data_IF_693266467919
#
_entry.id   IF_693266467919
#
_cell.length_a   1.000
_cell.length_b   1.000
_cell.length_c   1.000
_cell.angle_alpha   90.00
_cell.angle_beta   90.00
_cell.angle_gamma   90.00
#
_symmetry.space_group_name_H-M   'P 1'
#
loop_
_entity.id
_entity.type
_entity.pdbx_description
1 polymer ?
#
# COMPACT_ATOMS: atom_id res chain seq x y z
N UNK A 1 35.13 -39.60 41.76
CA UNK A 1 34.25 -39.17 41.50
C UNK A 1 34.36 -37.53 40.54
N UNK A 2 35.15 -36.76 41.11
CA UNK A 2 35.63 -36.06 40.30
C UNK A 2 35.58 -35.76 38.62
N UNK A 3 35.70 -36.80 38.18
CA UNK A 3 35.60 -37.03 36.32
C UNK A 3 33.90 -37.45 35.70
N UNK A 4 33.20 -37.43 36.89
CA UNK A 4 31.90 -37.56 36.39
C UNK A 4 31.21 -36.05 36.37
N UNK A 5 31.23 -35.33 37.28
CA UNK A 5 30.54 -33.75 37.31
C UNK A 5 31.60 -33.14 35.51
N UNK A 6 32.54 -33.41 35.65
CA UNK A 6 33.00 -32.28 34.44
C UNK A 6 32.17 -32.32 33.13
N UNK A 7 31.69 -33.87 33.11
CA UNK A 7 30.80 -34.49 31.78
C UNK A 7 29.41 -33.80 31.84
N UNK A 8 28.80 -33.51 33.29
CA UNK A 8 27.45 -32.93 33.77
C UNK A 8 27.29 -31.84 33.07
N UNK A 9 28.75 -30.62 33.45
CA UNK A 9 28.62 -29.45 33.37
C UNK A 9 28.78 -29.06 31.83
N UNK A 10 29.70 -29.73 31.03
CA UNK A 10 29.84 -29.32 29.45
C UNK A 10 28.59 -29.86 28.74
N UNK A 11 28.19 -30.53 29.13
CA UNK A 11 26.25 -30.65 28.82
C UNK A 11 25.36 -29.85 28.61
N UNK A 12 25.40 -29.37 30.31
CA UNK A 12 24.41 -28.34 30.46
C UNK A 12 24.69 -27.18 29.48
N UNK A 13 25.88 -26.43 29.17
CA UNK A 13 26.63 -25.41 28.99
C UNK A 13 26.42 -25.56 27.10
N UNK A 14 26.14 -26.68 26.81
CA UNK A 14 26.17 -26.58 25.26
C UNK A 14 24.61 -26.47 24.80
N UNK A 15 23.54 -26.83 25.89
CA UNK A 15 22.30 -26.87 25.69
C UNK A 15 21.91 -25.94 25.97
N UNK A 16 22.33 -24.96 26.91
CA UNK A 16 21.84 -23.63 27.44
C UNK A 16 22.30 -23.00 26.11
N UNK A 17 23.02 -22.71 25.41
CA UNK A 17 23.80 -21.65 24.24
C UNK A 17 23.23 -22.21 22.79
N UNK A 18 22.75 -23.28 22.62
CA UNK A 18 21.65 -23.64 21.86
C UNK A 18 20.64 -23.20 21.48
N UNK A 19 19.97 -23.51 23.05
CA UNK A 19 18.58 -23.08 22.89
C UNK A 19 18.74 -21.42 22.88
N UNK A 20 19.65 -20.55 23.69
CA UNK A 20 19.60 -19.35 23.44
C UNK A 20 19.70 -18.66 21.63
N UNK A 21 20.73 -19.40 21.02
CA UNK A 21 21.13 -19.39 19.17
C UNK A 21 19.58 -19.57 18.96
N UNK A 22 18.73 -20.61 19.14
CA UNK A 22 17.57 -20.80 18.16
C UNK A 22 16.36 -20.00 18.53
N UNK A 23 17.03 -19.64 19.94
CA UNK A 23 15.43 -18.23 20.49
C UNK A 23 16.44 -17.04 19.63
N UNK A 24 17.27 -16.83 19.50
CA UNK A 24 17.73 -15.03 18.93
C UNK A 24 17.21 -15.61 17.48
N UNK A 25 17.50 -16.46 16.71
CA UNK A 25 16.62 -17.20 15.86
C UNK A 25 15.50 -17.09 15.11
N UNK A 26 14.61 -17.66 16.36
CA UNK A 26 13.05 -17.42 16.02
C UNK A 26 12.86 -15.92 15.96
N UNK A 27 13.28 -15.24 16.82
CA UNK A 27 13.05 -13.56 17.58
C UNK A 27 13.18 -12.82 15.75
N UNK A 28 14.54 -13.26 15.36
CA UNK A 28 14.80 -12.63 13.61
C UNK A 28 13.99 -13.34 13.19
N UNK A 29 13.71 -13.93 12.66
CA UNK A 29 12.72 -14.89 11.63
C UNK A 29 11.43 -14.38 11.87
N UNK A 30 10.81 -14.03 12.90
CA UNK A 30 9.68 -13.23 13.21
C UNK A 30 9.69 -11.98 13.20
N UNK A 31 11.00 -11.31 13.36
CA UNK A 31 11.22 -9.61 12.98
C UNK A 31 10.70 -9.59 11.48
N UNK A 32 11.65 -10.44 10.86
CA UNK A 32 11.61 -9.84 9.50
C UNK A 32 9.91 -10.47 8.73
N UNK A 33 9.28 -11.51 9.12
CA UNK A 33 7.97 -11.86 8.95
C UNK A 33 7.42 -9.89 9.34
N UNK A 34 7.55 -9.53 10.26
CA UNK A 34 6.80 -8.30 11.11
C UNK A 34 7.52 -6.89 10.09
N UNK A 35 8.70 -7.31 9.72
CA UNK A 35 9.27 -5.92 9.02
C UNK A 35 8.28 -5.94 7.61
N UNK A 36 8.09 -7.10 6.82
CA UNK A 36 7.30 -7.77 5.71
C UNK A 36 6.04 -6.76 6.39
N UNK A 37 5.43 -7.07 7.01
CA UNK A 37 4.08 -6.94 7.61
C UNK A 37 3.81 -5.26 7.44
N UNK A 38 4.71 -4.68 8.24
CA UNK A 38 4.79 -3.32 8.07
C UNK A 38 4.98 -2.38 7.45
N UNK A 39 5.44 -3.13 6.10
CA UNK A 39 6.45 -2.69 4.87
C UNK A 39 7.13 -1.79 4.70
N UNK A 40 8.16 -2.04 6.12
CA UNK A 40 9.35 -1.18 6.05
C UNK A 40 9.74 -0.97 4.94
N UNK A 41 10.17 -1.76 4.19
CA UNK A 41 10.93 -1.90 2.94
C UNK A 41 11.32 -1.02 1.95
N UNK A 42 9.27 -1.15 1.71
CA UNK A 42 8.76 0.33 0.81
C UNK A 42 8.77 1.36 0.60
N UNK A 43 9.76 2.13 1.72
CA UNK A 43 10.00 3.59 2.77
C UNK A 43 11.46 3.56 2.44
N UNK A 44 11.86 2.20 2.97
CA UNK A 44 13.46 2.53 3.76
C UNK A 44 14.11 1.84 2.45
N UNK A 45 13.62 2.01 1.15
CA UNK A 45 14.71 1.32 -0.12
C UNK A 45 14.95 1.92 -0.84
N UNK A 46 15.70 2.69 -1.51
CA UNK A 46 15.20 3.61 -2.90
C UNK A 46 15.60 2.47 -4.02
N UNK A 47 15.07 2.87 -5.37
CA UNK A 47 15.13 2.13 -6.49
C UNK A 47 16.27 1.46 -7.25
N UNK A 48 17.15 0.24 -7.31
CA UNK A 48 18.33 -0.07 -7.85
C UNK A 48 19.52 -0.11 -6.24
N UNK A 49 18.64 0.25 -4.75
CA UNK A 49 19.41 0.57 -3.62
C UNK A 49 19.35 -1.14 -2.68
N UNK A 50 20.72 -0.83 -1.96
CA UNK A 50 20.60 -2.09 -0.75
C UNK A 50 19.44 -1.84 0.29
N UNK A 51 18.75 -3.37 0.38
CA UNK A 51 17.88 -3.26 1.50
C UNK A 51 18.05 -2.52 2.69
N UNK A 52 16.63 -1.58 3.20
CA UNK A 52 16.37 -0.69 4.13
C UNK A 52 17.56 0.33 4.09
N UNK A 53 18.43 0.74 3.59
CA UNK A 53 19.44 1.91 3.36
C UNK A 53 18.74 3.11 3.31
N UNK A 54 17.43 2.81 2.78
CA UNK A 54 16.97 4.44 2.85
C UNK A 54 17.38 5.30 1.57
N UNK A 55 16.87 6.36 1.09
CA UNK A 55 17.11 6.97 -0.03
C UNK A 55 15.51 6.88 -0.80
N UNK A 56 14.54 6.56 -0.57
CA UNK A 56 13.24 6.65 -1.39
C UNK A 56 12.61 7.94 -1.18
N UNK A 57 12.52 8.37 -2.86
CA UNK A 57 11.86 10.05 -2.53
C UNK A 57 10.50 9.41 -2.24
N UNK A 58 9.48 10.15 -1.27
CA UNK A 58 8.22 10.76 -1.10
C UNK A 58 7.80 11.72 -1.54
N UNK A 59 6.94 11.86 -2.93
CA UNK A 59 6.98 12.95 -3.03
C UNK A 59 5.54 13.36 -2.55
N UNK A 60 5.42 14.70 -1.58
CA UNK A 60 4.21 15.05 -1.01
C UNK A 60 4.14 16.59 -1.60
N UNK A 61 2.79 17.17 -1.06
CA UNK A 61 2.22 18.57 -1.39
C UNK A 61 3.11 19.90 -0.71
N UNK A 62 3.95 19.28 0.34
CA UNK A 62 4.48 20.01 0.91
C UNK A 62 6.23 19.90 0.39
N UNK A 63 6.82 18.82 -0.32
CA UNK A 63 8.18 19.04 -0.61
C UNK A 63 8.32 17.26 -0.38
N UNK A 64 9.91 16.71 -0.90
CA UNK A 64 9.56 15.40 -0.93
C UNK A 64 10.82 15.21 0.48
N UNK A 65 10.33 13.72 1.14
CA UNK A 65 10.56 13.62 2.26
C UNK A 65 11.44 11.98 1.98
N UNK A 66 12.62 12.00 2.31
CA UNK A 66 13.23 11.08 1.76
C UNK A 66 13.36 9.71 3.39
N UNK A 67 13.34 8.25 3.02
CA UNK A 67 13.09 7.04 3.61
C UNK A 67 14.96 7.53 4.22
N UNK A 68 14.61 7.27 5.79
CA UNK A 68 15.82 7.36 6.37
C UNK A 68 16.81 5.85 6.07
N UNK A 69 17.83 5.89 6.18
CA UNK A 69 18.66 4.04 6.54
C UNK A 69 17.90 4.08 8.05
N UNK A 70 18.06 2.41 7.58
CA UNK A 70 17.40 1.48 9.12
C UNK A 70 18.13 0.55 9.03
N UNK A 71 19.17 0.16 8.19
CA UNK A 71 20.29 -0.40 8.44
C UNK A 71 20.76 -0.76 9.88
N UNK A 72 21.90 -1.25 10.15
CA UNK A 72 22.57 -1.85 11.36
C UNK A 72 24.13 -0.99 11.55
N UNK A 73 24.42 0.41 10.55
CA UNK A 73 25.20 0.91 10.41
C UNK A 73 24.88 2.34 11.40
N UNK A 74 26.48 2.69 12.34
CA UNK A 74 26.49 3.37 13.20
C UNK A 74 26.30 4.97 13.12
N UNK A 75 26.37 4.85 11.83
CA UNK A 75 26.96 6.82 11.87
C UNK A 75 25.53 7.15 10.81
N UNK A 76 25.17 6.65 9.85
CA UNK A 76 23.83 6.65 8.99
C UNK A 76 22.54 6.17 9.08
N UNK A 77 23.09 4.79 9.77
CA UNK A 77 21.59 4.19 9.95
C UNK A 77 21.37 3.97 11.31
N UNK A 78 20.33 2.80 12.11
CA UNK A 78 19.99 2.60 14.06
C UNK A 78 20.97 2.00 14.40
N UNK A 79 21.99 2.00 13.80
CA UNK A 79 23.47 1.09 14.85
C UNK A 79 23.46 1.71 16.19
N UNK A 80 23.22 2.99 16.35
CA UNK A 80 23.28 3.35 17.80
C UNK A 80 21.78 3.03 18.33
N UNK A 81 20.87 2.90 18.02
CA UNK A 81 19.86 2.76 18.96
C UNK A 81 19.99 1.99 20.25
N UNK A 82 19.20 2.40 20.84
CA UNK A 82 18.42 0.96 21.40
C UNK A 82 17.25 0.26 21.42
N UNK A 83 16.54 -0.64 21.79
CA UNK A 83 15.47 -1.20 21.24
C UNK A 83 13.97 -0.29 22.23
N UNK A 84 14.24 0.50 23.23
CA UNK A 84 13.26 1.67 23.58
C UNK A 84 13.36 2.30 22.54
N UNK A 85 14.57 3.37 22.08
CA UNK A 85 14.43 4.34 21.11
C UNK A 85 13.76 4.25 19.65
N UNK A 86 14.34 2.75 19.31
CA UNK A 86 13.41 2.32 18.29
C UNK A 86 11.75 2.42 18.65
N UNK A 87 11.48 1.43 19.78
CA UNK A 87 10.52 1.33 20.01
C UNK A 87 9.82 2.85 20.50
N UNK A 88 10.36 3.93 20.41
CA UNK A 88 9.93 5.67 20.67
C UNK A 88 9.56 6.03 19.31
N UNK A 89 10.58 6.12 18.28
CA UNK A 89 11.20 6.44 17.02
C UNK A 89 9.49 5.87 16.09
N UNK A 90 9.26 4.59 16.58
CA UNK A 90 7.67 3.40 15.70
C UNK A 90 6.22 4.30 16.48
N UNK A 91 6.74 4.67 17.82
CA UNK A 91 4.76 4.64 18.63
C UNK A 91 4.80 6.23 18.79
N UNK A 92 6.06 6.81 18.74
CA UNK A 92 5.81 8.22 19.38
C UNK A 92 6.37 9.71 17.74
N UNK A 93 7.08 8.85 17.22
CA UNK A 93 7.69 9.73 16.25
C UNK A 93 8.78 10.09 17.15
N UNK A 94 9.22 9.73 17.76
CA UNK A 94 10.19 10.46 18.46
C UNK A 94 11.98 10.07 18.32
N UNK A 95 12.97 10.39 17.28
CA UNK A 95 14.34 10.03 16.64
C UNK A 95 15.28 9.98 18.33
N UNK A 96 16.44 9.09 18.38
CA UNK A 96 17.32 9.16 19.00
C UNK A 96 17.78 10.14 19.51
N UNK A 97 17.97 11.46 18.23
CA UNK A 97 18.52 12.93 18.51
C UNK A 97 17.61 14.03 19.11
N UNK A 98 16.42 13.16 19.71
CA UNK A 98 14.68 13.92 20.25
C UNK A 98 14.45 14.93 18.99
N UNK A 99 15.23 14.89 17.88
CA UNK A 99 13.68 15.51 17.04
C UNK A 99 12.65 14.44 16.60
N UNK A 100 11.62 15.07 16.62
CA UNK A 100 10.34 15.04 15.71
C UNK A 100 10.57 14.23 14.32
N UNK A 101 9.96 12.88 13.82
CA UNK A 101 9.86 12.09 12.45
C UNK A 101 8.58 13.10 11.93
N UNK A 102 8.44 13.21 10.71
CA UNK A 102 7.67 13.87 9.85
C UNK A 102 6.74 12.88 9.69
N UNK A 103 5.23 13.02 10.19
CA UNK A 103 4.25 11.74 10.10
C UNK A 103 4.21 10.79 8.61
N UNK A 104 4.47 11.23 7.43
CA UNK A 104 5.21 10.41 6.24
C UNK A 104 5.53 9.01 6.85
N UNK A 105 6.31 9.38 8.28
CA UNK A 105 6.20 8.19 8.99
C UNK A 105 5.54 7.58 9.41
N UNK A 106 4.54 6.80 9.63
CA UNK A 106 3.17 6.17 9.82
C UNK A 106 3.38 5.98 11.33
N UNK A 107 3.69 6.31 12.18
CA UNK A 107 3.94 6.22 13.60
C UNK A 107 2.47 6.69 14.41
N UNK A 108 1.37 7.34 13.45
CA UNK A 108 -0.03 7.17 14.17
C UNK A 108 -0.42 6.25 14.13
N UNK A 109 -0.08 4.84 13.05
CA UNK A 109 -0.99 3.96 13.11
C UNK A 109 0.06 3.03 13.98
N UNK A 110 1.52 2.82 13.85
CA UNK A 110 2.53 2.17 14.59
C UNK A 110 1.77 2.33 16.05
N UNK A 111 1.38 3.58 17.04
CA UNK A 111 1.49 3.92 18.28
C UNK A 111 1.29 2.56 18.89
N UNK A 112 -0.06 1.70 18.33
CA UNK A 112 -0.80 0.02 18.72
C UNK A 112 0.41 -1.08 18.08
N UNK A 113 1.09 -0.80 17.89
CA UNK A 113 1.90 -1.71 17.66
C UNK A 113 2.94 -2.29 18.81
N UNK A 114 2.46 -4.01 19.43
CA UNK A 114 2.93 -4.38 20.48
C UNK A 114 4.76 -4.42 20.83
N UNK A 115 4.99 -4.35 22.18
CA UNK A 115 6.23 -4.03 22.30
C UNK A 115 7.15 -5.05 21.96
N UNK A 116 6.53 -6.45 21.89
CA UNK A 116 7.35 -7.65 21.67
C UNK A 116 7.12 -7.77 19.92
N UNK A 117 6.41 -6.89 18.94
CA UNK A 117 6.59 -7.25 17.58
C UNK A 117 7.60 -6.03 17.17
N UNK A 118 7.51 -5.28 17.92
CA UNK A 118 8.75 -4.03 17.77
C UNK A 118 10.35 -3.95 17.99
N UNK A 119 10.14 -5.35 19.13
CA UNK A 119 11.27 -5.68 19.54
C UNK A 119 12.09 -6.91 18.60
N UNK A 120 11.17 -7.53 18.00
CA UNK A 120 11.77 -8.30 16.91
C UNK A 120 11.82 -7.64 15.96
N UNK A 121 10.74 -6.70 15.12
CA UNK A 121 11.53 -6.15 14.12
C UNK A 121 12.82 -5.38 14.49
N UNK A 122 13.46 -5.03 15.35
CA UNK A 122 14.82 -4.27 15.69
C UNK A 122 15.63 -5.38 15.74
N UNK A 123 15.43 -6.25 16.75
CA UNK A 123 16.57 -7.75 16.05
C UNK A 123 16.69 -7.79 15.21
N UNK A 124 15.73 -7.96 14.05
CA UNK A 124 15.96 -8.61 12.17
C UNK A 124 16.41 -7.54 11.58
N UNK A 125 16.19 -6.04 12.46
CA UNK A 125 16.67 -4.85 11.13
C UNK A 125 18.19 -4.90 12.06
N UNK A 126 18.72 -4.76 12.94
CA UNK A 126 20.03 -5.11 13.36
C UNK A 126 20.40 -6.01 13.56
N UNK A 127 20.12 -7.30 12.58
CA UNK A 127 21.02 -8.80 11.99
C UNK A 127 21.22 -8.60 10.32
N UNK A 128 20.49 -7.39 9.71
CA UNK A 128 20.87 -7.22 8.24
C UNK A 128 22.26 -6.71 8.01
N UNK A 129 22.93 -6.70 6.63
CA UNK A 129 24.00 -6.05 6.50
C UNK A 129 23.96 -4.61 6.64
N UNK A 130 25.07 -3.99 7.40
CA UNK A 130 25.03 -2.42 7.63
C UNK A 130 25.53 -1.76 6.26
N UNK A 131 24.84 -0.66 5.97
CA UNK A 131 25.07 0.44 4.78
C UNK A 131 25.69 1.46 5.17
N UNK A 132 27.03 1.53 5.03
CA UNK A 132 27.17 2.76 5.35
C UNK A 132 26.93 4.09 4.07
N UNK A 133 25.64 4.64 3.73
CA UNK A 133 25.24 5.74 3.56
C UNK A 133 24.29 6.78 3.93
N UNK A 134 24.64 7.91 3.53
CA UNK A 134 23.64 8.95 4.26
C UNK A 134 22.44 8.64 3.43
N UNK A 135 21.15 8.94 3.75
CA UNK A 135 19.93 9.22 3.40
C UNK A 135 20.16 11.08 3.14
N UNK A 136 19.18 11.26 1.75
CA UNK A 136 18.89 12.30 1.60
C UNK A 136 18.62 13.73 2.60
N UNK A 137 18.67 14.94 2.58
CA UNK A 137 17.82 15.16 3.10
C UNK A 137 16.71 15.95 2.53
N UNK A 138 15.73 15.19 3.77
CA UNK A 138 14.29 15.77 3.49
C UNK A 138 14.02 17.50 3.25
N UNK A 139 13.18 17.86 1.82
CA UNK A 139 13.72 19.25 1.83
C UNK A 139 11.78 19.70 1.64
N UNK A 140 11.37 20.37 3.00
CA UNK A 140 10.11 20.71 3.03
C UNK A 140 9.69 22.20 2.98
N UNK A 141 8.74 22.57 2.22
CA UNK A 141 8.67 24.39 2.16
C UNK A 141 8.19 25.22 3.16
N UNK A 142 8.64 25.91 4.38
CA UNK A 142 7.79 27.10 4.89
C UNK A 142 6.41 26.82 4.67
N UNK A 143 5.96 26.69 5.92
CA UNK A 143 6.75 26.63 7.30
C UNK A 143 6.59 25.32 7.71
N UNK A 144 6.56 24.09 7.36
CA UNK A 144 6.51 22.42 7.67
C UNK A 144 8.12 22.34 7.42
N UNK A 145 9.06 23.39 7.37
CA UNK A 145 9.98 22.95 7.44
C UNK A 145 10.73 23.12 9.55
N UNK A 146 10.11 23.87 10.13
CA UNK A 146 9.80 24.12 11.13
C UNK A 146 9.67 23.40 11.53
N UNK A 147 10.45 22.01 12.61
CA UNK A 147 9.83 21.25 13.38
C UNK A 147 9.05 21.61 14.67
N UNK A 148 8.79 23.14 15.76
CA UNK A 148 8.32 23.36 16.62
C UNK A 148 6.75 23.16 16.26
N UNK A 149 6.17 23.45 14.72
CA UNK A 149 4.92 23.20 14.53
C UNK A 149 4.54 21.66 14.55
N UNK A 150 5.32 21.15 14.39
CA UNK A 150 5.17 19.43 14.34
C UNK A 150 5.00 18.77 15.86
N UNK A 151 5.73 19.33 16.93
CA UNK A 151 4.98 19.06 18.10
C UNK A 151 3.86 19.55 18.51
N UNK A 152 3.01 20.47 18.10
CA UNK A 152 2.57 20.82 18.44
C UNK A 152 0.87 19.90 17.65
N UNK A 153 0.97 19.63 16.65
CA UNK A 153 0.72 18.64 15.75
C UNK A 153 0.60 17.07 16.46
N UNK A 154 2.02 16.60 16.86
CA UNK A 154 1.80 15.73 17.55
C UNK A 154 1.01 15.38 18.73
N UNK A 155 0.68 16.56 19.58
CA UNK A 155 0.06 16.84 20.66
C UNK A 155 -1.30 16.67 20.06
N UNK A 156 -1.85 17.63 18.83
CA UNK A 156 -3.09 16.72 18.88
C UNK A 156 -3.39 14.93 17.75
N UNK A 157 -2.60 15.31 17.09
CA UNK A 157 -2.71 13.67 16.22
C UNK A 157 -1.83 13.12 16.48
N UNK A 158 -1.20 12.86 17.11
CA UNK A 158 0.40 11.96 17.59
C UNK A 158 -0.30 10.13 18.40
N UNK A 159 -1.38 10.60 19.02
CA UNK A 159 -2.22 9.06 19.07
C UNK A 159 -3.60 9.20 18.02
N UNK A 160 -3.52 9.07 16.54
CA UNK A 160 -4.40 9.80 16.24
C UNK A 160 -5.08 8.28 15.50
N UNK A 161 -4.66 7.18 15.13
CA UNK A 161 -5.80 6.09 14.71
C UNK A 161 -6.47 5.88 16.20
N UNK A 162 -7.65 5.61 16.03
CA UNK A 162 -8.70 4.53 16.79
C UNK A 162 -9.11 3.43 16.94
N UNK A 163 -8.78 1.91 16.97
CA UNK A 163 -9.21 1.35 16.08
C UNK A 163 -10.71 1.05 16.46
N UNK A 164 -11.50 0.57 15.87
CA UNK A 164 -13.12 0.29 15.98
C UNK A 164 -12.90 -0.96 17.28
N UNK A 165 -14.19 -1.10 18.33
CA UNK A 165 -14.08 -2.02 18.69
C UNK A 165 -14.00 -3.41 18.41
N UNK A 166 -13.64 -4.36 19.01
CA UNK A 166 -13.68 -5.65 18.82
C UNK A 166 -14.55 -6.43 19.59
N UNK A 167 -15.16 -6.36 20.19
CA UNK A 167 -16.57 -6.68 21.25
C UNK A 167 -17.52 -7.85 20.01
N UNK A 168 -17.27 -8.69 20.20
CA UNK A 168 -17.93 -9.43 19.68
C UNK A 168 -17.71 -10.03 18.16
N UNK A 169 -16.46 -9.87 17.93
CA UNK A 169 -15.59 -10.04 16.68
C UNK A 169 -14.55 -11.39 17.12
N UNK A 170 -14.90 -12.13 15.56
CA UNK A 170 -13.27 -13.29 15.81
C UNK A 170 -12.25 -13.18 16.04
N UNK A 171 -11.66 -14.07 16.52
CA UNK A 171 -10.09 -13.92 16.68
C UNK A 171 -9.33 -13.60 15.18
N UNK A 172 -10.13 -14.00 14.21
CA UNK A 172 -9.39 -13.64 12.86
C UNK A 172 -9.26 -12.24 12.68
N UNK A 173 -10.88 -11.50 12.68
CA UNK A 173 -10.83 -10.10 12.53
C UNK A 173 -10.29 -9.45 13.14
N UNK A 174 -9.84 -9.96 14.79
CA UNK A 174 -8.84 -9.22 15.34
C UNK A 174 -7.46 -9.24 14.97
N UNK A 175 -7.26 -10.20 14.65
CA UNK A 175 -6.09 -10.23 13.34
C UNK A 175 -5.65 -9.71 12.28
N UNK A 176 -6.66 -9.31 11.57
CA UNK A 176 -7.20 -8.81 10.33
C UNK A 176 -7.02 -7.16 10.76
N UNK A 177 -7.53 -6.87 12.00
CA UNK A 177 -7.83 -5.10 12.24
C UNK A 177 -6.30 -4.79 12.77
N UNK A 178 -5.46 -5.91 13.69
CA UNK A 178 -3.96 -5.37 13.74
C UNK A 178 -2.93 -5.55 12.19
N UNK A 179 -3.14 -6.50 11.39
CA UNK A 179 -2.62 -6.51 10.10
C UNK A 179 -2.45 -5.01 9.13
N UNK A 180 -4.11 -4.85 9.55
CA UNK A 180 -4.21 -3.54 8.19
C UNK A 180 -4.38 -2.47 8.91
N UNK A 181 -4.48 -2.04 10.12
CA UNK A 181 -4.91 -1.10 11.24
C UNK A 181 -3.39 -0.40 11.41
N UNK A 182 -2.81 -1.42 11.93
CA UNK A 182 -1.52 -0.74 12.67
C UNK A 182 0.14 -1.30 12.09
N UNK A 183 -0.10 -2.43 11.51
CA UNK A 183 1.45 -3.07 11.15
C UNK A 183 1.42 -2.78 9.72
N UNK A 184 0.34 -3.24 8.58
CA UNK A 184 0.03 -2.91 7.18
C UNK A 184 0.12 -0.94 6.99
N UNK A 185 -0.90 -0.17 7.97
CA UNK A 185 -1.14 0.92 8.40
C UNK A 185 -2.25 1.22 6.93
N UNK A 186 -3.11 0.61 6.36
CA UNK A 186 -3.67 0.85 5.26
C UNK A 186 -4.56 1.99 5.18
N UNK A 187 -5.06 2.42 6.36
CA UNK A 187 -5.37 3.96 6.48
C UNK A 187 -5.09 4.97 5.96
N UNK A 188 -3.43 4.90 5.96
CA UNK A 188 -2.49 6.00 5.72
C UNK A 188 -3.15 6.42 4.27
N UNK A 189 -3.19 5.68 3.79
CA UNK A 189 -3.53 5.86 1.87
C UNK A 189 -5.20 5.94 1.85
N UNK A 190 -5.78 4.89 2.15
CA UNK A 190 -7.04 4.44 2.36
C UNK A 190 -8.21 5.69 3.01
N UNK A 191 -7.28 6.62 3.87
CA UNK A 191 -8.71 7.51 4.92
C UNK A 191 -8.05 8.86 4.13
N UNK A 192 -8.87 9.78 3.85
CA UNK A 192 -8.59 11.31 3.72
C UNK A 192 -8.13 11.94 5.01
N UNK A 193 -7.07 12.69 4.08
CA UNK A 193 -6.40 13.65 5.00
C UNK A 193 -7.21 15.17 4.99
N UNK A 194 -7.14 15.51 6.71
CA UNK A 194 -7.70 17.38 6.42
C UNK A 194 -6.17 18.25 5.79
N UNK A 195 -6.10 19.10 6.04
CA UNK A 195 -5.41 20.33 5.05
C UNK A 195 -4.33 20.35 5.98
N UNK A 196 -4.08 19.87 6.78
CA UNK A 196 -2.81 19.68 6.95
C UNK A 196 -1.78 18.32 7.43
N UNK A 197 -2.74 17.72 6.89
CA UNK A 197 -2.14 16.25 6.05
C UNK A 197 -2.37 15.00 7.58
N UNK A 198 -3.05 15.97 8.67
CA UNK A 198 -3.61 14.62 9.80
C UNK A 198 -4.75 13.89 8.86
N UNK A 199 -5.42 12.05 8.88
CA UNK A 199 -6.29 11.48 8.67
C UNK A 199 -7.52 11.85 9.76
N UNK A 200 -8.24 11.99 8.72
CA UNK A 200 -10.01 12.43 9.29
C UNK A 200 -10.53 11.26 9.68
N UNK A 201 -10.55 10.53 10.85
CA UNK A 201 -10.40 9.54 11.88
C UNK A 201 -11.85 8.94 11.58
N UNK A 202 -12.93 10.01 11.18
CA UNK A 202 -14.45 9.70 11.44
C UNK A 202 -14.66 8.97 9.65
N UNK A 203 -13.70 9.23 9.06
CA UNK A 203 -13.92 8.80 7.42
C UNK A 203 -12.74 7.89 7.71
N UNK A 204 -12.46 6.80 8.02
CA UNK A 204 -11.38 5.90 8.39
C UNK A 204 -11.80 4.51 7.19
N UNK A 205 -10.86 4.57 6.20
CA UNK A 205 -10.96 3.52 5.43
C UNK A 205 -11.98 4.02 4.15
N UNK A 206 -12.44 5.45 4.38
CA UNK A 206 -13.37 5.83 3.17
C UNK A 206 -12.67 5.91 1.77
N UNK A 207 -11.53 5.82 1.52
CA UNK A 207 -10.66 6.16 0.49
C UNK A 207 -10.06 7.56 0.79
N UNK A 208 -8.60 7.74 0.31
CA UNK A 208 -8.15 9.18 -0.01
C UNK A 208 -7.38 8.89 -1.28
N UNK A 209 -6.79 10.67 -1.30
CA UNK A 209 -6.04 10.95 -2.38
C UNK A 209 -4.58 11.12 -2.09
N UNK A 210 -4.03 10.50 -3.21
CA UNK A 210 -2.40 10.30 -2.96
C UNK A 210 -1.82 10.48 -4.66
N UNK A 211 -1.16 11.33 -4.75
CA UNK A 211 0.01 11.74 -5.91
C UNK A 211 -1.42 11.78 -7.55
N UNK A 212 -2.66 12.36 -6.75
CA UNK A 212 -3.61 12.15 -8.17
C UNK A 212 -3.75 10.93 -8.38
N UNK A 213 -3.94 9.98 -7.57
CA UNK A 213 -4.60 8.93 -7.59
C UNK A 213 -5.70 8.95 -6.50
N UNK A 214 -6.66 8.31 -6.77
CA UNK A 214 -7.38 7.68 -5.11
C UNK A 214 -7.16 6.43 -5.03
N UNK A 215 -7.37 6.24 -3.82
CA UNK A 215 -7.06 4.74 -3.16
C UNK A 215 -8.56 4.46 -2.72
N UNK A 216 -9.13 3.37 -3.03
CA UNK A 216 -10.66 3.44 -2.99
C UNK A 216 -10.61 3.30 -1.57
N UNK A 217 -11.96 3.24 -1.31
CA UNK A 217 -12.76 3.09 -0.10
C UNK A 217 -12.42 1.55 0.34
N UNK A 218 -12.46 1.31 1.21
CA UNK A 218 -12.23 -0.37 1.77
C UNK A 218 -13.22 -0.80 2.73
N UNK A 219 -13.88 -0.20 3.05
CA UNK A 219 -15.11 -0.03 3.77
C UNK A 219 -15.76 -1.53 3.20
N UNK A 220 -16.71 -2.18 3.81
CA UNK A 220 -17.31 -3.58 3.37
C UNK A 220 -18.40 -3.36 2.50
N UNK A 221 -18.90 -2.76 2.59
CA UNK A 221 -20.11 -2.01 1.60
C UNK A 221 -19.59 -1.69 0.12
N UNK A 222 -18.68 -0.53 0.56
CA UNK A 222 -17.90 -0.40 -0.84
C UNK A 222 -17.04 -1.37 -1.60
N UNK A 223 -16.54 -2.22 -1.18
CA UNK A 223 -15.63 -3.51 -1.43
C UNK A 223 -17.05 -4.29 -1.95
N UNK A 224 -17.67 -5.06 -1.51
CA UNK A 224 -19.00 -5.71 -2.23
C UNK A 224 -19.32 -5.07 -3.36
N UNK A 225 -20.14 -3.87 -3.63
CA UNK A 225 -20.05 -2.85 -4.62
C UNK A 225 -19.76 -2.99 -6.06
N UNK A 226 -18.10 -3.19 -5.19
CA UNK A 226 -17.02 -3.03 -6.80
C UNK A 226 -16.62 -4.67 -6.82
N UNK A 227 -17.26 -5.96 -6.17
CA UNK A 227 -17.84 -7.13 -6.64
C UNK A 227 -16.50 -7.82 -5.77
N UNK A 228 -16.07 -7.48 -4.58
CA UNK A 228 -14.83 -8.03 -4.23
C UNK A 228 -15.10 -8.53 -2.95
N UNK A 229 -15.20 -10.49 -2.91
CA UNK A 229 -15.28 -10.91 -1.86
C UNK A 229 -14.29 -11.35 -1.02
N UNK A 230 -13.99 -12.14 0.38
CA UNK A 230 -13.09 -12.90 1.18
C UNK A 230 -11.93 -13.23 0.47
N UNK A 231 -12.19 -14.28 -0.92
CA UNK A 231 -11.36 -14.95 -1.34
C UNK A 231 -10.69 -14.30 -1.85
N UNK A 232 -11.42 -13.80 -2.93
CA UNK A 232 -10.92 -12.53 -3.99
C UNK A 232 -9.65 -11.74 -3.30
N UNK A 233 -10.14 -11.12 -1.99
CA UNK A 233 -9.14 -10.42 -1.46
C UNK A 233 -8.24 -10.84 -1.06
N UNK A 234 -8.36 -11.68 -0.59
CA UNK A 234 -7.18 -12.91 -0.10
C UNK A 234 -6.46 -12.99 -1.11
N UNK A 235 -6.74 -12.98 -2.39
CA UNK A 235 -5.96 -13.85 -3.33
C UNK A 235 -5.20 -12.59 -4.28
N UNK A 236 -6.18 -11.50 -3.96
CA UNK A 236 -5.42 -10.41 -4.64
C UNK A 236 -4.20 -9.52 -3.66
N UNK A 237 -4.78 -9.64 -2.19
CA UNK A 237 -3.36 -9.47 -1.50
C UNK A 237 -1.74 -10.38 -1.59
N UNK A 238 -2.57 -11.85 -1.63
CA UNK A 238 -1.19 -12.90 -1.91
C UNK A 238 -0.65 -12.81 -2.90
N UNK A 239 -1.47 -12.25 -4.58
CA UNK A 239 -1.00 -12.86 -6.09
C UNK A 239 -0.53 -11.12 -6.57
N UNK A 240 -0.91 -10.59 -5.86
CA UNK A 240 -1.11 -8.88 -6.15
C UNK A 240 -2.04 -8.62 -7.28
N UNK A 241 -3.16 -10.18 -7.62
CA UNK A 241 -4.05 -9.67 -8.53
C UNK A 241 -5.54 -10.93 -7.92
N UNK A 242 -6.63 -10.37 -8.86
CA UNK A 242 -7.74 -11.39 -8.82
C UNK A 242 -8.44 -10.69 -9.79
N UNK A 243 -9.72 -11.22 -10.28
CA UNK A 243 -10.73 -11.38 -11.22
C UNK A 243 -10.90 -9.95 -11.09
N UNK A 244 -10.98 -9.19 -10.09
CA UNK A 244 -11.09 -7.50 -9.91
C UNK A 244 -10.47 -6.64 -10.13
N UNK A 245 -8.69 -7.14 -10.47
CA UNK A 245 -7.71 -6.58 -11.45
C UNK A 245 -6.55 -6.56 -10.21
N UNK A 246 -5.29 -5.63 -11.10
CA UNK A 246 -3.97 -5.63 -10.19
C UNK A 246 -3.04 -4.71 -9.22
N UNK A 247 -2.45 -5.40 -8.21
CA UNK A 247 -2.02 -3.87 -7.34
C UNK A 247 -1.16 -2.94 -8.70
N UNK A 248 -1.26 -2.08 -9.07
CA UNK A 248 -0.72 -1.25 -9.50
C UNK A 248 -0.19 0.08 -8.94
N UNK A 249 0.90 1.10 -9.26
CA UNK A 249 1.03 2.10 -8.66
C UNK A 249 1.29 2.18 -7.14
N UNK A 250 0.67 3.17 -6.22
CA UNK A 250 1.29 3.22 -5.06
C UNK A 250 1.18 1.76 -4.03
N UNK A 251 -0.07 1.04 -4.78
CA UNK A 251 -0.21 -0.37 -3.71
C UNK A 251 0.92 -1.69 -4.62
N UNK A 252 1.78 -1.45 -5.45
CA UNK A 252 2.53 -1.86 -5.87
C UNK A 252 3.38 -2.65 -5.44
N UNK A 253 4.55 -1.72 -4.78
CA UNK A 253 5.12 -1.85 -3.50
C UNK A 253 4.68 -2.27 -2.49
N UNK A 254 3.57 -1.96 -1.81
CA UNK A 254 2.61 -3.25 -0.78
C UNK A 254 2.91 -4.52 -1.48
N UNK A 255 2.55 -5.02 -2.57
CA UNK A 255 2.67 -6.52 -3.10
C UNK A 255 4.06 -6.75 -3.01
N UNK A 256 4.94 -6.19 -3.73
CA UNK A 256 6.37 -6.10 -3.88
C UNK A 256 7.22 -6.28 -2.86
N UNK A 257 6.73 -5.86 -1.79
CA UNK A 257 8.13 -5.56 -0.38
C UNK A 257 7.27 -6.41 0.74
N UNK A 258 5.74 -5.90 0.89
CA UNK A 258 4.85 -6.38 2.21
C UNK A 258 3.93 -8.03 2.01
N UNK A 259 3.33 -7.83 1.57
CA UNK A 259 1.89 -8.53 1.42
C UNK A 259 2.17 -10.01 0.43
N UNK A 260 3.10 -10.02 -0.56
CA UNK A 260 2.95 -11.31 -0.83
C UNK A 260 3.89 -11.96 -0.52
N UNK A 261 4.51 -11.95 1.13
CA UNK A 261 5.26 -12.18 2.05
C UNK A 261 4.34 -13.12 3.18
N UNK A 262 3.42 -12.43 3.70
CA UNK A 262 2.70 -12.67 4.44
C UNK A 262 2.05 -14.29 4.14
N UNK A 263 1.88 -15.12 5.49
CA UNK A 263 0.88 -16.16 5.30
C UNK A 263 -0.63 -16.40 5.13
N UNK A 264 -0.88 -17.27 4.11
CA UNK A 264 -2.63 -16.93 3.63
C UNK A 264 -3.29 -16.74 4.75
N UNK A 265 -3.19 -17.40 6.16
CA UNK A 265 -4.13 -17.21 7.31
C UNK A 265 -4.10 -15.34 7.66
N UNK A 266 -3.25 -14.93 7.86
CA UNK A 266 -2.80 -13.56 8.07
C UNK A 266 -3.55 -12.69 6.55
N UNK A 267 -3.59 -13.15 5.42
CA UNK A 267 -4.34 -12.09 4.12
C UNK A 267 -5.67 -12.59 4.33
N UNK A 268 -6.19 -13.76 4.82
CA UNK A 268 -7.52 -14.05 4.88
C UNK A 268 -8.20 -13.57 6.18
N UNK A 269 -7.41 -13.41 7.49
CA UNK A 269 -7.45 -12.15 8.35
C UNK A 269 -7.91 -11.44 8.02
N UNK A 270 -6.95 -10.41 7.57
CA UNK A 270 -7.08 -9.05 6.52
C UNK A 270 -8.65 -9.16 5.73
N UNK A 271 -8.93 -9.95 4.97
CA UNK A 271 -10.07 -9.52 4.03
C UNK A 271 -10.84 -9.94 5.11
N UNK A 272 -11.12 -10.63 6.23
CA UNK A 272 -11.55 -10.82 7.41
C UNK A 272 -12.66 -9.75 7.88
N UNK A 273 -11.06 -8.61 8.33
CA UNK A 273 -10.96 -7.37 8.52
C UNK A 273 -11.64 -6.33 7.79
N UNK A 274 -11.35 -6.79 6.60
CA UNK A 274 -11.96 -5.44 5.47
C UNK A 274 -13.60 -5.68 5.63
N UNK A 275 -13.64 -6.87 5.32
CA UNK A 275 -15.49 -7.25 4.87
C UNK A 275 -16.15 -7.39 6.50
N UNK A 276 -15.82 -7.85 7.26
CA UNK A 276 -16.18 -8.23 8.16
C UNK A 276 -16.39 -9.88 8.01
N UNK A 277 -16.74 -10.23 9.78
CA UNK A 277 -16.89 -11.99 9.77
C UNK A 277 -17.90 -12.44 9.19
N UNK A 278 -19.31 -11.60 8.79
CA UNK A 278 -20.21 -11.62 7.99
C UNK A 278 -20.31 -11.19 6.43
N UNK A 279 -19.79 -11.07 5.66
CA UNK A 279 -19.43 -9.80 4.66
C UNK A 279 -20.78 -9.98 3.80
N UNK A 280 -21.02 -8.28 3.43
CA UNK A 280 -21.68 -8.14 2.29
C UNK A 280 -21.69 -9.03 1.20
N UNK A 281 -22.97 -9.15 0.32
CA UNK A 281 -22.99 -9.93 -1.25
C UNK A 281 -22.25 -9.19 -2.11
N UNK A 282 -20.69 -9.82 -2.75
CA UNK A 282 -20.83 -8.45 -3.94
C UNK A 282 -21.66 -8.76 -5.18
N UNK A 283 -21.42 -7.66 -5.78
CA UNK A 283 -22.32 -7.11 -6.62
C UNK A 283 -21.76 -7.53 -7.78
N UNK A 284 -22.21 -8.29 -8.95
CA UNK A 284 -21.92 -8.46 -9.86
C UNK A 284 -22.48 -7.23 -11.34
N UNK A 285 -21.39 -7.30 -11.96
CA UNK A 285 -21.84 -5.97 -13.43
C UNK A 285 -23.16 -6.79 -14.28
N UNK A 286 -23.79 -5.53 -14.60
CA UNK A 286 -25.25 -6.68 -15.46
C UNK A 286 -24.49 -5.69 -16.63
N UNK A 287 -24.16 -6.63 -17.48
CA UNK A 287 -24.08 -6.08 -19.06
C UNK A 287 -24.69 -5.47 -19.70
N UNK A 288 -24.34 -4.09 -20.12
CA UNK A 288 -25.44 -3.27 -21.41
C UNK A 288 -25.31 -3.84 -22.51
N UNK A 289 -26.01 -4.28 -23.35
CA UNK A 289 -26.14 -4.48 -25.02
C UNK A 289 -25.83 -3.08 -25.09
N UNK A 290 -24.79 -3.44 -26.56
CA UNK A 290 -24.55 -2.42 -27.72
C UNK A 290 -25.70 -1.87 -27.90
N UNK A 291 -27.12 -1.98 -28.48
CA UNK A 291 -28.33 -1.05 -28.44
C UNK A 291 -28.25 -0.18 -27.33
N UNK A 292 -28.48 -0.18 -26.24
CA UNK A 292 -28.75 0.79 -24.87
C UNK A 292 -27.37 1.27 -24.58
N UNK A 293 -26.48 1.40 -25.00
CA UNK A 293 -25.34 2.01 -24.52
C UNK A 293 -25.28 3.87 -25.02
N UNK A 294 -25.16 4.22 -24.52
CA UNK A 294 -25.01 6.05 -24.88
C UNK A 294 -24.48 6.18 -26.35
N UNK A 295 -24.31 7.33 -26.94
CA UNK A 295 -24.07 7.21 -27.74
C UNK A 295 -22.66 7.84 -28.40
N UNK A 296 -21.98 8.18 -26.34
CA UNK A 296 -20.61 8.47 -25.92
C UNK A 296 -20.24 7.31 -26.23
N UNK A 297 -20.88 6.05 -25.37
CA UNK A 297 -20.30 4.86 -25.56
C UNK A 297 -19.77 3.63 -26.46
N UNK A 298 -20.98 4.13 -27.50
CA UNK A 298 -20.82 3.56 -29.06
C UNK A 298 -19.53 4.02 -29.56
N UNK A 299 -19.37 5.32 -29.96
CA UNK A 299 -18.04 5.50 -29.94
C UNK A 299 -16.78 5.20 -29.39
N UNK A 300 -16.77 5.46 -28.54
CA UNK A 300 -16.05 4.72 -27.56
C UNK A 300 -15.24 3.52 -27.24
N UNK A 301 -16.62 2.69 -27.68
CA UNK A 301 -15.95 1.13 -28.03
C UNK A 301 -15.24 1.19 -29.54
N UNK A 302 -16.36 2.09 -30.73
CA UNK A 302 -14.75 1.90 -31.16
C UNK A 302 -13.21 2.49 -31.11
N UNK A 303 -13.52 3.29 -29.74
CA UNK A 303 -11.58 3.37 -29.76
C UNK A 303 -10.97 2.62 -29.24
N UNK A 304 -11.97 1.57 -28.15
CA UNK A 304 -11.62 0.51 -27.50
C UNK A 304 -11.19 -0.43 -28.40
N UNK A 305 -12.21 -0.89 -29.66
CA UNK A 305 -11.14 -1.58 -30.75
C UNK A 305 -9.90 -1.43 -31.39
N UNK A 306 -9.87 0.11 -31.24
CA UNK A 306 -8.94 0.62 -31.97
C UNK A 306 -7.02 0.59 -31.41
N UNK A 307 -7.31 0.60 -30.26
CA UNK A 307 -5.98 0.40 -29.25
C UNK A 307 -6.08 -0.16 -28.06
N UNK A 308 -7.35 -0.65 -27.76
CA UNK A 308 -7.48 -1.21 -26.25
C UNK A 308 -7.48 -3.12 -26.56
N UNK A 309 -8.37 -3.63 -27.46
CA UNK A 309 -8.79 -4.52 -27.68
C UNK A 309 -7.70 -5.62 -27.82
N UNK A 310 -6.79 -5.42 -28.34
CA UNK A 310 -5.44 -6.09 -28.80
C UNK A 310 -4.89 -6.68 -27.67
N UNK A 311 -4.76 -6.33 -26.70
CA UNK A 311 -4.42 -6.77 -25.04
C UNK A 311 -5.55 -7.19 -23.82
N UNK A 312 -6.82 -6.43 -24.16
CA UNK A 312 -7.72 -6.47 -23.55
C UNK A 312 -8.72 -7.45 -23.54
N UNK A 313 -8.58 -7.55 -24.65
CA UNK A 313 -9.60 -8.69 -25.53
C UNK A 313 -10.85 -7.70 -26.40
N UNK A 314 -11.21 -8.35 -27.54
CA UNK A 314 -12.41 -7.70 -28.02
C UNK A 314 -14.04 -7.33 -26.78
N UNK A 315 -14.11 -8.15 -26.00
CA UNK A 315 -14.91 -8.40 -25.05
C UNK A 315 -14.61 -8.18 -23.45
N UNK A 316 -13.45 -7.77 -23.29
CA UNK A 316 -12.83 -7.05 -22.35
C UNK A 316 -12.34 -8.36 -21.42
N UNK A 317 -12.20 -9.69 -22.06
CA UNK A 317 -12.14 -10.26 -21.39
C UNK A 317 -10.42 -10.73 -20.63
N UNK A 318 -9.59 -9.44 -20.99
CA UNK A 318 -8.17 -10.00 -20.39
C UNK A 318 -7.44 -11.21 -21.34
N UNK A 319 -6.28 -10.91 -21.05
CA UNK A 319 -4.78 -11.72 -21.98
C UNK A 319 -4.49 -12.34 -20.55
N UNK A 320 -4.35 -13.61 -19.96
CA UNK A 320 -3.49 -13.85 -18.98
C UNK A 320 -2.33 -13.88 -19.02
N UNK A 321 -1.41 -12.90 -17.89
CA UNK A 321 -0.17 -12.90 -18.33
C UNK A 321 0.70 -12.30 -18.97
N UNK A 322 -0.47 -11.07 -18.97
CA UNK A 322 -0.58 -9.91 -19.94
C UNK A 322 -0.96 -8.99 -20.10
N UNK A 323 -2.51 -8.96 -20.13
CA UNK A 323 -3.55 -7.65 -19.29
C UNK A 323 -4.34 -8.21 -18.74
N UNK A 324 -4.86 -7.58 -17.53
CA UNK A 324 -6.32 -7.41 -16.62
C UNK A 324 -6.93 -7.61 -17.95
N UNK A 325 -8.28 -8.32 -17.36
CA UNK A 325 -9.99 -8.08 -17.81
C UNK A 325 -9.97 -6.78 -17.55
N UNK A 326 -11.28 -6.77 -18.30
CA UNK A 326 -11.78 -5.49 -17.94
C UNK A 326 -13.38 -5.66 -17.09
N UNK A 327 -13.67 -6.94 -17.72
CA UNK A 327 -15.30 -7.09 -16.79
C UNK A 327 -14.77 -7.47 -15.49
N UNK A 328 -15.61 -6.97 -14.50
CA UNK A 328 -15.42 -7.19 -13.44
C UNK A 328 -13.97 -6.03 -12.47
N UNK A 329 -13.56 -5.27 -13.00
CA UNK A 329 -12.27 -4.17 -12.61
C UNK A 329 -12.47 -3.04 -12.27
N UNK A 330 -12.13 -3.70 -10.73
CA UNK A 330 -12.61 -2.63 -9.52
C UNK A 330 -12.59 -0.86 -9.91
N UNK A 331 -11.59 -0.50 -10.99
CA UNK A 331 -11.00 0.70 -11.68
C UNK A 331 -12.32 1.37 -12.55
N UNK A 332 -13.12 0.29 -13.33
CA UNK A 332 -13.99 0.77 -14.11
C UNK A 332 -15.13 1.51 -12.80
N UNK A 333 -15.06 0.77 -11.93
CA UNK A 333 -16.33 0.70 -11.22
C UNK A 333 -16.55 1.83 -10.04
N UNK A 334 -15.01 2.14 -9.78
CA UNK A 334 -15.41 3.79 -9.29
C UNK A 334 -16.39 5.16 -10.03
N UNK A 335 -16.87 5.34 -8.92
CA UNK A 335 -17.64 6.39 -9.34
C UNK A 335 -16.87 7.54 -9.35
N UNK A 336 -15.43 8.22 -8.93
CA UNK A 336 -14.67 8.99 -9.45
C UNK A 336 -13.71 8.42 -10.62
N UNK A 337 -14.01 9.10 -11.45
CA UNK A 337 -13.18 8.34 -12.76
C UNK A 337 -11.55 8.89 -13.07
N UNK A 338 -11.25 9.36 -12.19
CA UNK A 338 -9.52 10.13 -11.93
C UNK A 338 -8.97 8.40 -12.22
N UNK A 339 -9.32 7.33 -11.22
CA UNK A 339 -8.31 6.26 -11.67
C UNK A 339 -8.23 5.85 -12.84
N UNK A 340 -9.28 5.52 -13.49
CA UNK A 340 -9.46 4.94 -14.62
C UNK A 340 -9.21 5.71 -16.16
N UNK A 341 -9.23 7.39 -15.76
CA UNK A 341 -8.29 8.43 -16.52
C UNK A 341 -7.07 8.38 -16.88
N UNK A 342 -6.51 8.45 -15.12
CA UNK A 342 -5.18 8.26 -14.73
C UNK A 342 -4.28 7.26 -15.54
N UNK A 343 -5.19 5.62 -15.58
CA UNK A 343 -4.79 4.75 -15.85
C UNK A 343 -4.53 4.52 -17.41
N UNK A 344 -4.88 5.25 -18.06
CA UNK A 344 -5.24 5.47 -19.36
C UNK A 344 -3.87 6.27 -20.00
N UNK A 345 -4.08 7.92 -19.41
CA UNK A 345 -3.56 8.51 -20.08
C UNK A 345 -1.52 8.27 -19.77
N UNK A 346 -1.41 8.17 -18.65
CA UNK A 346 -0.37 7.58 -17.99
C UNK A 346 0.48 6.16 -18.25
N UNK A 347 -0.46 5.22 -18.47
CA UNK A 347 -0.14 3.83 -18.85
C UNK A 347 0.07 3.80 -17.16
N UNK A 348 1.01 2.14 -17.58
CA UNK A 348 1.62 1.08 -16.34
C UNK A 348 2.60 0.89 -16.96
N UNK A 349 3.64 0.75 -16.09
CA UNK A 349 4.65 0.09 -16.45
C UNK A 349 5.20 -1.76 -16.10
N UNK A 350 5.96 -2.09 -16.67
CA UNK A 350 5.94 -3.35 -16.82
C UNK A 350 6.00 -4.17 -14.93
N UNK A 351 5.32 -4.84 -14.81
CA UNK A 351 5.00 -5.44 -13.46
C UNK A 351 4.87 -7.21 -13.33
N UNK A 352 5.90 -7.73 -12.33
CA UNK A 352 6.07 -8.93 -11.93
C UNK A 352 5.21 -9.39 -10.86
N UNK A 353 4.03 -9.98 -10.80
CA UNK A 353 3.65 -10.75 -9.50
C UNK A 353 4.18 -12.08 -9.20
N UNK A 354 3.45 -12.78 -7.72
CA UNK A 354 3.63 -13.91 -7.74
C UNK A 354 4.12 -15.30 -8.56
N UNK A 355 5.15 -15.88 -8.65
CA UNK A 355 4.75 -17.21 -10.01
C UNK A 355 5.10 -16.60 -11.20
N UNK A 356 4.21 -17.07 -12.27
CA UNK A 356 4.77 -16.75 -13.50
C UNK A 356 3.58 -15.15 -13.80
N UNK A 357 2.75 -15.15 -13.24
CA UNK A 357 2.01 -13.53 -13.28
C UNK A 357 2.57 -12.84 -13.88
N UNK A 358 3.06 -11.81 -14.70
CA UNK A 358 3.28 -10.52 -15.29
C UNK A 358 2.41 -9.87 -16.27
N UNK A 359 2.37 -8.15 -15.99
CA UNK A 359 1.68 -7.42 -16.68
C UNK A 359 2.73 -6.77 -17.44
N UNK A 360 2.56 -7.00 -18.89
CA UNK A 360 2.98 -6.29 -19.79
C UNK A 360 2.49 -4.47 -19.43
N UNK A 361 3.48 -3.93 -20.23
CA UNK A 361 3.61 -2.48 -20.00
C UNK A 361 2.29 -1.50 -20.80
N UNK A 362 1.61 -1.24 -20.00
CA UNK A 362 0.41 -0.70 -21.05
C UNK A 362 1.15 0.95 -21.29
N UNK A 363 0.83 0.99 -22.70
CA UNK A 363 1.42 2.94 -23.04
C UNK A 363 0.63 3.43 -22.45
N UNK A 364 0.71 4.62 -21.92
CA UNK A 364 0.19 5.98 -21.96
C UNK A 364 -0.94 6.51 -23.29
N UNK A 365 -1.53 7.02 -23.18
CA UNK A 365 -2.64 7.77 -24.23
C UNK A 365 -2.85 9.15 -23.82
N UNK A 366 -1.88 10.10 -23.49
CA UNK A 366 -2.44 11.77 -22.87
C UNK A 366 -2.03 12.22 -24.53
N UNK A 367 -1.29 11.62 -25.64
CA UNK A 367 -1.01 11.98 -26.22
C UNK A 367 -1.61 11.92 -27.58
N UNK A 368 -1.97 10.38 -27.68
CA UNK A 368 -2.90 9.83 -28.66
C UNK A 368 -4.13 9.79 -28.61
N UNK A 369 -5.25 10.11 -27.56
CA UNK A 369 -6.31 10.37 -27.88
C UNK A 369 -6.74 12.00 -27.05
N UNK A 370 -7.30 12.80 -28.06
CA UNK A 370 -8.28 13.84 -27.03
C UNK A 370 -8.87 13.35 -26.15
N UNK A 371 -9.46 15.33 -25.69
CA UNK A 371 -10.25 14.57 -24.91
C UNK A 371 -11.73 14.10 -24.84
N UNK A 372 -12.37 14.50 -26.18
CA UNK A 372 -13.61 13.83 -26.80
C UNK A 372 -13.22 12.36 -26.36
N UNK A 373 -12.37 11.87 -27.54
CA UNK A 373 -12.18 10.66 -27.45
C UNK A 373 -11.74 9.62 -26.13
N UNK A 374 -11.01 10.58 -25.16
CA UNK A 374 -10.97 10.09 -23.55
C UNK A 374 -12.62 9.77 -23.07
N UNK A 375 -13.31 11.06 -23.57
CA UNK A 375 -14.48 11.07 -22.86
C UNK A 375 -15.59 9.72 -23.41
N UNK A 376 -15.56 9.59 -24.61
CA UNK A 376 -16.07 8.21 -25.20
C UNK A 376 -15.61 7.32 -24.71
N UNK A 377 -14.15 6.77 -24.66
CA UNK A 377 -13.48 5.24 -24.29
C UNK A 377 -14.09 5.18 -22.88
N UNK A 378 -13.92 6.56 -22.20
CA UNK A 378 -13.72 6.11 -20.43
C UNK A 378 -15.66 5.42 -19.96
N UNK A 379 -16.60 6.26 -20.89
CA UNK A 379 -17.95 6.00 -20.88
C UNK A 379 -18.26 4.38 -21.44
N UNK A 380 -17.65 4.36 -22.24
CA UNK A 380 -17.98 3.31 -22.68
C UNK A 380 -17.02 1.76 -21.98
N UNK A 381 -16.05 2.03 -21.43
CA UNK A 381 -15.30 1.04 -19.82
C UNK A 381 -16.21 1.29 -18.77
N UNK A 382 -16.85 2.56 -18.30
CA UNK A 382 -17.63 2.46 -17.03
C UNK A 382 -18.86 1.68 -17.49
N UNK A 383 -19.60 1.80 -18.52
CA UNK A 383 -21.06 1.37 -18.60
C UNK A 383 -21.32 -0.06 -18.96
N UNK A 384 -20.13 -0.70 -19.98
CA UNK A 384 -20.14 -1.82 -20.71
C UNK A 384 -19.54 -2.92 -19.61
N UNK A 385 -18.47 -2.22 -18.11
CA UNK A 385 -18.00 -3.40 -17.36
C UNK A 385 -17.92 -2.60 -16.01
N UNK A 386 -18.39 -1.81 -15.67
CA UNK A 386 -18.36 -0.38 -14.35
C UNK A 386 -19.69 -0.81 -13.73
N UNK A 387 -20.41 -0.93 -14.37
CA UNK A 387 -21.85 -1.06 -13.84
C UNK A 387 -21.98 0.92 -13.25
N UNK A 388 -21.52 1.42 -14.16
CA UNK A 388 -21.36 3.12 -14.43
C UNK A 388 -22.73 3.61 -15.65
N UNK A 389 -23.34 4.72 -15.40
CA UNK A 389 -23.63 5.52 -16.69
C UNK A 389 -22.66 5.97 -17.48
N UNK A 390 -22.81 5.99 -18.72
CA UNK A 390 -22.13 6.50 -19.88
C UNK A 390 -22.16 8.19 -19.72
N UNK A 391 -22.03 8.82 -18.83
CA UNK A 391 -22.46 10.11 -19.12
C UNK A 391 -21.41 11.30 -18.54
N UNK A 392 -20.33 10.65 -18.90
CA UNK A 392 -19.42 11.76 -18.42
C UNK A 392 -19.57 12.85 -19.99
N UNK A 393 -18.74 14.23 -19.48
CA UNK A 393 -18.77 15.01 -20.34
C UNK A 393 -16.96 14.91 -20.95
N UNK A 394 -17.17 16.35 -21.62
CA UNK A 394 -15.66 16.67 -22.30
C UNK A 394 -14.65 17.53 -20.65
N UNK A 395 -15.93 18.27 -20.55
CA UNK A 395 -15.11 18.95 -19.38
C UNK A 395 -14.63 18.64 -17.78
N UNK A 396 -15.55 17.36 -17.60
CA UNK A 396 -15.36 16.46 -16.41
C UNK A 396 -13.53 15.81 -16.79
N UNK A 397 -13.53 15.44 -17.87
CA UNK A 397 -12.41 14.73 -18.45
C UNK A 397 -11.24 15.90 -18.11
N UNK A 398 -11.28 16.54 -18.75
CA UNK A 398 -10.27 18.08 -18.90
C UNK A 398 -9.95 18.39 -17.94
N UNK A 399 -11.06 18.01 -16.90
CA UNK A 399 -10.33 19.26 -15.45
C UNK A 399 -10.05 17.97 -14.23
N UNK A 400 -10.42 16.39 -14.81
CA UNK A 400 -9.74 15.68 -13.97
C UNK A 400 -8.00 15.63 -14.69
N UNK A 401 -7.77 15.42 -16.06
CA UNK A 401 -6.42 15.78 -16.83
C UNK A 401 -5.82 16.91 -15.92
N UNK A 402 -6.54 18.04 -15.31
CA UNK A 402 -5.32 19.34 -15.34
C UNK A 402 -5.20 18.86 -13.34
N UNK A 403 -6.21 18.25 -12.68
CA UNK A 403 -6.02 17.84 -11.25
C UNK A 403 -5.24 17.03 -10.78
N UNK A 404 -4.49 16.29 -11.99
CA UNK A 404 -3.88 14.91 -11.92
C UNK A 404 -1.81 15.35 -11.94
N UNK A 405 -1.72 16.65 -12.15
CA UNK A 405 -0.20 17.02 -12.06
C UNK A 405 0.40 17.87 -11.10
N UNK A 406 0.79 16.87 -10.26
CA UNK A 406 1.59 17.63 -8.85
C UNK A 406 2.66 18.51 -9.85
N UNK A 407 2.21 20.22 -9.08
CA UNK A 407 3.51 20.64 -9.85
C UNK A 407 4.83 20.57 -9.71
N UNK A 408 5.14 19.36 -9.12
CA UNK A 408 6.50 18.87 -8.65
C UNK A 408 7.06 17.17 -9.27
N UNK A 409 6.33 16.72 -9.95
CA UNK A 409 6.67 15.77 -10.45
C UNK A 409 7.87 15.82 -11.76
N UNK A 410 8.72 16.33 -11.59
CA UNK A 410 9.67 16.37 -12.62
C UNK A 410 10.01 14.63 -13.20
N UNK A 411 9.65 14.39 -14.26
CA UNK A 411 10.15 13.41 -15.45
C UNK A 411 10.66 12.51 -14.47
N UNK A 412 10.78 11.75 -13.87
CA UNK A 412 11.11 10.27 -13.61
C UNK A 412 10.91 9.29 -14.53
N UNK A 413 11.28 8.63 -15.47
CA UNK A 413 11.69 8.13 -16.78
C UNK A 413 11.91 6.63 -16.83
#
# INVERSE_FOLDING_TARGET
MARLLSGLLLAAGFGLAASAQAADAELVKRGEYLARAADCMACHTAEGGAPYAGGLPIASPFGTIYGSNITPDKDHGIGAYSADEFFAALTQGKRKDGANLYPAMPYTSYHLIKREDADAIYAYLMSVEPVHRPAPQTALSFPFNVRVGLAGWNMLYGKGVQLPSAEGKSETWQRGQYLVEVLGHCGECHTPRNAIGALQQDKRLSGGLLNGYLAPSLLPEDLAARGWNQADLAAFLEHGMSGQGSMFNEMFPVHHHSTQHLESQDLAAMATYLLGDTPPTAKAVQHVPYPQLSESSKRGRQQYLNVCAGCHGMEGEGKPHIAVAMQGNTTLRLSDTRNLLRVVVDGIGEQQFGGFERMQPMPGFAEKLDDAQLTDLLNYLRQSWGGLPGDLDVQAVSQLKSDGVPAHAGKAM
#
